data_IF_998426456053
#
_entry.id   IF_998426456053
#
_cell.length_a   1.000
_cell.length_b   1.000
_cell.length_c   1.000
_cell.angle_alpha   90.00
_cell.angle_beta   90.00
_cell.angle_gamma   90.00
#
_symmetry.space_group_name_H-M   'P 1'
#
loop_
_entity.id
_entity.type
_entity.pdbx_description
1 polymer ?
#
# COMPACT_ATOMS: atom_id res chain seq x y z
N UNK A 1 19.22 -14.18 -9.93
CA UNK A 1 17.63 -14.37 -10.11
C UNK A 1 17.01 -13.03 -9.31
N UNK A 2 16.05 -12.32 -9.75
CA UNK A 2 15.93 -11.32 -8.77
C UNK A 2 14.59 -12.47 -8.46
N UNK A 3 14.66 -11.27 -6.92
CA UNK A 3 13.42 -12.47 -6.06
C UNK A 3 11.83 -11.96 -6.49
N UNK A 4 11.54 -11.02 -6.60
CA UNK A 4 10.47 -10.51 -7.25
C UNK A 4 10.61 -9.78 -8.60
N UNK A 5 9.27 -10.04 -9.21
CA UNK A 5 8.99 -9.61 -10.73
C UNK A 5 8.54 -8.31 -11.05
N UNK A 6 8.48 -7.79 -9.58
CA UNK A 6 7.84 -6.20 -9.94
C UNK A 6 9.10 -5.06 -10.20
N UNK A 7 9.00 -4.40 -11.57
CA UNK A 7 9.81 -3.64 -12.09
C UNK A 7 10.39 -2.20 -10.65
N UNK A 8 9.41 -2.25 -9.97
CA UNK A 8 9.34 -1.21 -8.98
C UNK A 8 9.07 -1.23 -7.73
N UNK A 9 9.78 -1.13 -6.74
CA UNK A 9 9.45 -0.84 -5.32
C UNK A 9 7.63 -0.67 -5.30
N UNK A 10 7.57 -0.82 -3.84
CA UNK A 10 6.36 -0.61 -2.88
C UNK A 10 5.18 -1.86 -3.20
N UNK A 11 5.89 -3.02 -4.02
CA UNK A 11 4.85 -4.06 -4.32
C UNK A 11 4.96 -4.93 -2.81
N UNK A 12 4.38 -4.73 -1.83
CA UNK A 12 4.79 -5.60 -0.58
C UNK A 12 3.20 -6.64 -0.52
N UNK A 13 2.75 -6.91 -1.59
CA UNK A 13 1.97 -7.97 -1.83
C UNK A 13 2.64 -8.96 -2.38
N UNK A 14 3.29 -8.76 -3.50
CA UNK A 14 4.01 -9.53 -3.75
C UNK A 14 5.22 -10.63 -2.97
N UNK A 15 5.80 -9.40 -2.17
CA UNK A 15 6.76 -10.16 -0.96
C UNK A 15 6.14 -10.49 0.13
N UNK A 16 5.11 -10.13 0.36
CA UNK A 16 4.32 -10.85 1.48
C UNK A 16 3.88 -12.06 0.97
N UNK A 17 3.37 -12.84 -0.64
CA UNK A 17 3.36 -13.84 -0.75
C UNK A 17 4.52 -14.43 -1.04
N UNK A 18 5.58 -14.30 -1.07
CA UNK A 18 6.92 -14.94 -1.30
C UNK A 18 7.03 -15.59 0.46
N UNK A 19 6.74 -14.66 1.43
CA UNK A 19 7.26 -14.90 2.82
C UNK A 19 5.72 -15.86 3.35
N UNK A 20 4.68 -15.82 2.88
CA UNK A 20 3.72 -16.64 3.17
C UNK A 20 3.03 -15.95 4.34
N UNK A 21 3.30 -14.43 4.60
CA UNK A 21 2.52 -13.42 5.77
C UNK A 21 1.39 -12.51 5.31
N UNK A 22 0.76 -12.11 5.89
CA UNK A 22 -0.17 -10.75 5.70
C UNK A 22 0.91 -9.44 5.11
N UNK A 23 0.21 -8.56 4.02
CA UNK A 23 1.14 -7.96 4.00
C UNK A 23 1.26 -6.52 4.86
N UNK A 24 0.28 -6.16 5.52
CA UNK A 24 0.38 -5.09 7.03
C UNK A 24 1.55 -5.54 7.92
N UNK A 25 2.12 -6.26 7.55
CA UNK A 25 3.15 -7.11 8.52
C UNK A 25 4.35 -6.49 8.05
N UNK A 26 4.74 -5.90 6.68
CA UNK A 26 6.08 -5.71 6.04
C UNK A 26 6.57 -4.18 6.31
N UNK A 27 7.05 -3.81 6.95
CA UNK A 27 7.73 -2.57 6.79
C UNK A 27 7.93 -2.40 5.41
N UNK A 28 7.33 -1.01 4.64
CA UNK A 28 8.32 -1.47 3.54
C UNK A 28 9.07 0.06 3.18
N UNK A 29 10.44 -0.06 3.09
CA UNK A 29 11.25 0.56 2.52
C UNK A 29 11.94 0.51 1.16
N UNK A 30 11.13 -0.17 0.12
CA UNK A 30 11.41 -0.31 -1.32
C UNK A 30 10.60 1.47 -1.96
N UNK A 31 9.59 1.41 -1.11
CA UNK A 31 9.09 3.17 -1.73
C UNK A 31 9.08 4.53 -1.17
N UNK A 32 9.77 5.44 -1.82
CA UNK A 32 9.97 6.55 -0.95
C UNK A 32 8.74 7.20 -0.93
N UNK A 33 7.93 6.73 -0.11
CA UNK A 33 6.27 7.34 0.80
C UNK A 33 6.84 8.01 1.83
N UNK A 34 6.09 9.77 2.25
CA UNK A 34 6.02 10.34 3.46
C UNK A 34 5.43 9.55 4.41
N UNK A 35 6.66 9.57 5.21
CA UNK A 35 6.10 8.40 6.62
C UNK A 35 4.81 9.00 7.56
N UNK A 36 4.88 10.68 7.37
CA UNK A 36 3.71 11.49 8.02
C UNK A 36 2.05 11.50 7.31
N UNK A 37 2.33 10.29 6.47
CA UNK A 37 1.10 10.35 5.28
C UNK A 37 0.43 11.31 5.06
N UNK A 38 -0.51 11.19 4.41
CA UNK A 38 -1.71 12.06 4.05
C UNK A 38 -1.52 13.53 4.58
N UNK A 39 -1.25 14.76 4.34
CA UNK A 39 -1.61 15.76 4.40
C UNK A 39 -3.10 16.38 4.56
N UNK A 40 -3.18 16.91 6.59
CA UNK A 40 -4.32 17.86 6.72
C UNK A 40 -5.12 18.18 5.73
N UNK A 41 -4.83 19.13 4.78
CA UNK A 41 -5.73 20.08 4.47
C UNK A 41 -5.86 19.28 2.89
N UNK A 42 -5.55 18.36 2.56
CA UNK A 42 -5.64 17.20 1.59
C UNK A 42 -7.07 16.30 2.25
N UNK A 43 -6.95 15.45 3.52
CA UNK A 43 -8.11 15.10 3.85
C UNK A 43 -9.08 15.94 4.04
N UNK A 44 -9.38 16.90 4.61
CA UNK A 44 -10.41 17.82 4.53
C UNK A 44 -11.04 18.29 3.37
N UNK A 45 -10.51 18.51 2.07
CA UNK A 45 -10.73 18.80 1.09
C UNK A 45 -11.35 17.62 0.44
N UNK A 46 -10.82 16.16 0.87
CA UNK A 46 -11.59 15.06 0.45
C UNK A 46 -12.13 14.67 1.23
N UNK A 47 -13.19 14.61 2.15
CA UNK A 47 -13.95 13.92 3.32
C UNK A 47 -14.09 12.48 2.66
N UNK A 48 -13.41 11.46 3.03
CA UNK A 48 -13.88 9.95 2.83
C UNK A 48 -14.55 9.90 1.86
N UNK A 49 -14.33 9.50 0.72
CA UNK A 49 -15.23 8.40 -0.55
C UNK A 49 -15.13 6.82 0.00
N UNK A 50 -13.75 6.45 1.30
CA UNK A 50 -13.41 5.42 1.62
C UNK A 50 -14.61 4.38 2.04
N UNK A 51 -15.88 4.97 1.81
CA UNK A 51 -17.02 4.27 2.57
C UNK A 51 -17.63 2.64 1.16
N UNK A 52 -17.62 3.54 0.50
CA UNK A 52 -18.25 2.60 -0.69
C UNK A 52 -17.55 2.23 -1.88
N UNK A 53 -16.85 0.93 -1.48
CA UNK A 53 -16.83 0.14 -2.45
C UNK A 53 -16.71 -1.65 -1.15
N UNK A 54 -17.72 -1.62 -0.59
CA UNK A 54 -18.40 -3.12 -0.68
C UNK A 54 -19.59 -3.08 -1.50
N UNK A 55 -19.44 -4.42 -2.31
CA UNK A 55 -20.81 -4.74 -3.34
C UNK A 55 -20.70 -4.05 -4.18
N UNK A 56 -20.10 -4.26 -5.27
CA UNK A 56 -20.85 -4.21 -6.73
C UNK A 56 -20.95 -5.64 -7.23
N UNK A 57 -21.96 -6.84 -7.49
CA UNK A 57 -22.23 -8.11 -8.05
C UNK A 57 -20.96 -8.45 -8.88
#
# INVERSE_FOLDING_TARGET
MALLKSAHGGNIREAAALLGISAEQLLDFSANINPLGMPESLKRAHPRQYGLRRTLP
#
